data_IF_693663093795
#
_entry.id   IF_693663093795
#
_cell.length_a   1.000
_cell.length_b   1.000
_cell.length_c   1.000
_cell.angle_alpha   90.00
_cell.angle_beta   90.00
_cell.angle_gamma   90.00
#
_symmetry.space_group_name_H-M   'P 1'
#
loop_
_entity.id
_entity.type
_entity.pdbx_description
1 polymer ?
#
# COMPACT_ATOMS: atom_id res chain seq x y z
N UNK A 1 -12.07 2.55 14.29
CA UNK A 1 -11.13 3.24 13.23
C UNK A 1 -11.60 3.94 11.67
N UNK A 2 -11.06 4.68 11.48
CA UNK A 2 -11.62 5.44 10.05
C UNK A 2 -10.82 6.11 9.11
N UNK A 3 -10.46 5.82 8.03
CA UNK A 3 -9.56 6.43 7.26
C UNK A 3 -10.57 7.93 6.75
N UNK A 4 -9.39 9.18 7.52
CA UNK A 4 -9.77 10.36 7.34
C UNK A 4 -9.20 10.80 5.94
N UNK A 5 -8.00 10.79 5.25
CA UNK A 5 -6.82 11.16 4.33
C UNK A 5 -6.15 10.20 4.00
N UNK A 6 -5.79 10.49 3.34
CA UNK A 6 -4.46 9.89 2.39
C UNK A 6 -3.89 10.50 1.00
N UNK A 7 -2.36 10.68 1.69
CA UNK A 7 -1.78 11.81 0.50
C UNK A 7 -0.32 11.18 0.16
N UNK A 8 -0.63 10.99 -1.67
CA UNK A 8 0.75 9.89 -2.20
C UNK A 8 1.47 10.68 -3.02
N UNK A 9 2.91 10.98 -3.17
CA UNK A 9 3.53 11.42 -3.99
C UNK A 9 4.85 10.79 -4.60
N UNK A 10 4.69 10.93 -5.42
CA UNK A 10 5.20 10.48 -6.59
C UNK A 10 5.49 8.88 -7.11
N UNK A 11 4.37 8.14 -6.78
CA UNK A 11 4.30 6.66 -6.65
C UNK A 11 3.44 6.74 -7.92
N UNK A 12 3.79 5.41 -8.89
CA UNK A 12 3.61 4.93 -10.06
C UNK A 12 2.65 6.18 -11.02
N UNK A 13 1.59 6.13 -11.04
CA UNK A 13 1.13 7.09 -11.89
C UNK A 13 0.93 8.38 -11.17
N UNK A 14 0.73 9.10 -10.42
CA UNK A 14 1.00 9.86 -9.33
C UNK A 14 2.18 10.74 -9.29
N UNK A 15 1.90 11.98 -10.06
CA UNK A 15 3.44 12.76 -10.01
C UNK A 15 2.69 13.77 -8.82
N UNK A 16 4.10 14.02 -8.71
CA UNK A 16 3.85 15.62 -7.44
C UNK A 16 2.71 14.48 -6.18
N UNK A 17 2.07 15.68 -5.40
CA UNK A 17 1.37 15.53 -4.37
C UNK A 17 -0.04 14.82 -4.90
N UNK A 18 -0.54 14.04 -4.43
CA UNK A 18 -1.82 13.91 -4.56
C UNK A 18 -2.76 13.37 -3.57
N UNK A 19 -3.46 14.33 -2.85
CA UNK A 19 -4.64 13.75 -2.18
C UNK A 19 -5.60 13.34 -1.81
N UNK A 20 -6.39 12.34 -1.23
CA UNK A 20 -7.74 11.63 -1.51
C UNK A 20 -8.39 12.18 0.40
N UNK A 21 -9.55 12.73 0.27
CA UNK A 21 -10.32 13.12 1.48
C UNK A 21 -11.49 12.10 1.56
N UNK A 22 -11.51 11.33 2.91
CA UNK A 22 -12.03 10.51 2.54
C UNK A 22 -13.29 11.13 4.01
N UNK A 23 -13.42 11.54 4.57
CA UNK A 23 -13.95 12.37 5.46
C UNK A 23 -15.24 13.25 5.16
N UNK A 24 -16.30 11.89 5.65
CA UNK A 24 -17.45 11.85 4.80
C UNK A 24 -17.86 12.78 6.52
N UNK A 25 -18.99 13.73 6.49
CA UNK A 25 -19.40 14.51 7.16
C UNK A 25 -20.97 13.63 7.66
N UNK A 26 -21.40 13.45 6.68
CA UNK A 26 -22.76 12.32 6.75
C UNK A 26 -21.89 11.27 7.28
N UNK A 27 -22.34 10.75 9.06
CA UNK A 27 -22.58 9.76 9.11
C UNK A 27 -22.90 8.53 9.37
N UNK A 28 -24.06 8.59 8.36
CA UNK A 28 -25.02 7.06 7.75
C UNK A 28 -24.26 6.98 6.74
N UNK A 29 -23.59 7.72 6.02
CA UNK A 29 -22.20 7.35 5.34
C UNK A 29 -20.93 6.78 5.24
N UNK A 30 -21.02 5.25 5.09
CA UNK A 30 -20.15 4.12 5.73
C UNK A 30 -18.69 4.07 4.52
N UNK A 31 -19.50 4.46 3.51
CA UNK A 31 -18.66 3.81 2.59
C UNK A 31 -18.15 4.71 1.36
N UNK A 32 -16.70 4.51 1.03
CA UNK A 32 -15.98 5.69 -0.38
C UNK A 32 -16.26 4.65 -1.49
N UNK A 33 -16.62 5.32 -2.30
CA UNK A 33 -16.19 4.68 -3.61
C UNK A 33 -15.05 4.99 -4.23
N UNK A 34 -14.14 4.07 -4.53
CA UNK A 34 -13.19 4.98 -5.44
C UNK A 34 -12.88 4.25 -7.10
N UNK A 35 -13.52 5.31 -7.67
CA UNK A 35 -14.12 5.40 -9.34
C UNK A 35 -12.95 5.37 -9.98
N UNK A 36 -12.68 5.04 -11.37
CA UNK A 36 -11.48 5.40 -12.12
C UNK A 36 -11.45 4.48 -13.38
N UNK A 37 -11.05 5.06 -14.89
CA UNK A 37 -10.65 4.16 -15.68
C UNK A 37 -9.34 3.19 -15.89
N UNK A 38 -8.96 2.02 -16.47
CA UNK A 38 -7.95 1.06 -16.35
C UNK A 38 -6.93 2.27 -16.30
N UNK A 39 -5.95 1.75 -15.52
CA UNK A 39 -4.66 1.95 -15.11
C UNK A 39 -4.55 3.99 -14.68
N UNK A 40 -5.94 4.39 -14.08
CA UNK A 40 -5.84 5.45 -13.36
C UNK A 40 -5.13 5.06 -12.17
N UNK A 41 -4.47 4.17 -11.60
CA UNK A 41 -3.49 4.04 -10.53
C UNK A 41 -4.59 3.51 -9.30
N UNK A 42 -5.98 3.06 -9.00
CA UNK A 42 -6.39 2.68 -8.07
C UNK A 42 -5.45 1.77 -7.19
N UNK A 43 -5.48 0.11 -7.86
CA UNK A 43 -4.46 -0.57 -7.46
C UNK A 43 -3.18 0.45 -7.36
N UNK A 44 -2.37 1.13 -7.44
CA UNK A 44 -1.44 1.87 -7.07
C UNK A 44 -1.88 2.24 -5.23
N UNK A 45 -3.11 3.51 -5.68
CA UNK A 45 -3.98 3.75 -4.52
C UNK A 45 -3.55 2.53 -3.27
N UNK A 46 -4.21 1.38 -3.59
CA UNK A 46 -4.25 0.35 -2.66
C UNK A 46 -3.46 -0.31 -2.11
N UNK A 47 -2.31 -0.03 -2.68
CA UNK A 47 -1.05 -0.76 -2.64
C UNK A 47 -0.05 0.07 -1.69
N UNK A 48 -0.04 1.64 -1.96
CA UNK A 48 0.30 3.05 -1.71
C UNK A 48 0.05 2.79 0.03
N UNK A 49 -1.41 2.21 0.40
CA UNK A 49 -1.48 1.78 1.56
C UNK A 49 -1.47 0.85 2.67
N UNK A 50 -1.30 -0.33 1.76
CA UNK A 50 -0.67 -1.56 2.18
C UNK A 50 0.84 -1.42 2.91
N UNK A 51 1.83 -0.82 1.63
CA UNK A 51 2.71 -0.37 1.80
C UNK A 51 3.31 0.79 2.97
N UNK A 52 2.39 1.61 3.23
CA UNK A 52 2.66 2.84 4.36
C UNK A 52 2.22 2.06 5.55
N UNK A 53 1.39 1.30 5.68
CA UNK A 53 0.97 0.93 7.04
C UNK A 53 1.88 -0.43 7.52
N UNK A 54 1.84 -1.41 6.34
CA UNK A 54 2.94 -2.72 6.78
C UNK A 54 3.75 -2.95 6.39
N UNK A 55 4.92 -1.93 5.53
CA UNK A 55 6.12 -1.72 5.37
C UNK A 55 6.78 -2.95 4.33
N UNK A 56 7.67 -3.73 4.92
CA UNK A 56 8.12 -4.99 3.91
C UNK A 56 7.28 -5.91 4.43
N UNK A 57 6.39 -5.90 5.41
CA UNK A 57 5.34 -7.18 5.59
C UNK A 57 4.49 -7.17 4.60
N UNK A 58 3.80 -5.92 3.86
CA UNK A 58 3.38 -5.77 2.86
C UNK A 58 3.47 -6.94 1.69
N UNK A 59 4.75 -7.34 1.69
CA UNK A 59 4.90 -8.12 0.08
C UNK A 59 5.44 -9.49 0.70
N UNK A 60 5.27 -9.63 2.15
CA UNK A 60 6.19 -10.65 2.67
C UNK A 60 7.04 -10.92 3.07
N UNK A 61 7.72 -9.89 3.20
CA UNK A 61 9.03 -10.06 3.82
C UNK A 61 9.73 -9.67 5.42
N UNK A 62 10.21 -10.32 6.36
CA UNK A 62 10.08 -9.82 7.54
C UNK A 62 11.16 -8.67 7.79
N UNK A 63 12.13 -8.17 6.69
CA UNK A 63 12.88 -7.24 7.10
C UNK A 63 13.06 -6.27 5.98
N UNK A 64 13.72 -5.09 6.06
CA UNK A 64 13.85 -4.44 4.57
C UNK A 64 15.23 -4.50 3.94
N UNK A 65 14.78 -5.70 3.47
CA UNK A 65 16.02 -6.22 2.35
C UNK A 65 16.19 -5.73 0.74
N UNK A 66 17.23 -6.29 0.54
CA UNK A 66 17.62 -5.67 -1.08
C UNK A 66 16.15 -6.11 -2.02
N UNK A 67 15.48 -7.17 -1.74
CA UNK A 67 14.58 -7.91 -2.59
C UNK A 67 13.17 -6.55 -2.31
N UNK A 68 12.97 -6.25 -0.85
CA UNK A 68 12.19 -5.41 -0.32
C UNK A 68 12.24 -4.22 -1.38
N UNK A 69 13.73 -3.39 -1.38
CA UNK A 69 13.68 -2.36 -1.93
C UNK A 69 13.56 -2.33 -3.55
N UNK A 70 13.93 -3.62 -4.28
CA UNK A 70 13.71 -3.78 -5.35
C UNK A 70 12.12 -3.74 -5.97
N UNK A 71 11.15 -4.11 -4.81
CA UNK A 71 9.69 -4.10 -5.44
C UNK A 71 9.13 -2.48 -5.09
N UNK A 72 9.68 -1.76 -3.86
CA UNK A 72 9.74 -0.45 -3.92
C UNK A 72 10.59 0.38 -5.08
N UNK A 73 11.14 0.36 -5.44
CA UNK A 73 11.30 0.82 -6.86
C UNK A 73 10.91 0.66 -7.73
N UNK A 74 9.88 -0.39 -8.04
CA UNK A 74 9.07 -0.84 -9.16
C UNK A 74 7.86 0.10 -9.13
N UNK A 75 7.59 0.65 -8.07
CA UNK A 75 6.57 1.92 -7.17
C UNK A 75 6.68 3.19 -7.46
N UNK A 76 8.00 3.44 -7.24
CA UNK A 76 8.13 4.84 -7.53
C UNK A 76 8.06 5.11 -8.79
N UNK A 77 7.39 6.64 -8.91
CA UNK A 77 7.15 7.39 -10.13
C UNK A 77 9.11 7.27 -11.19
N UNK A 78 8.60 6.69 -12.45
CA UNK A 78 9.64 6.72 -13.16
C UNK A 78 10.80 8.03 -12.94
N UNK A 79 10.03 9.25 -13.13
CA UNK A 79 10.27 10.71 -13.24
C UNK A 79 11.28 10.83 -12.30
N UNK A 80 11.14 10.39 -11.21
CA UNK A 80 12.23 10.21 -9.92
C UNK A 80 13.12 10.02 -9.59
N UNK A 81 13.16 8.77 -10.46
CA UNK A 81 14.26 7.52 -10.52
C UNK A 81 15.36 8.36 -11.50
N UNK A 82 15.01 9.37 -12.43
CA UNK A 82 15.74 10.17 -13.53
C UNK A 82 16.56 10.83 -12.88
N UNK A 83 16.08 11.58 -11.21
CA UNK A 83 16.50 12.82 -10.48
C UNK A 83 17.92 12.17 -10.00
N UNK A 84 19.13 12.95 -9.62
CA UNK A 84 19.54 12.53 -9.04
C UNK A 84 19.79 12.60 -7.19
N UNK A 85 18.38 12.88 -6.60
CA UNK A 85 17.72 12.62 -5.91
C UNK A 85 16.38 12.78 -5.71
N UNK A 86 15.63 11.60 -5.58
CA UNK A 86 14.50 11.37 -6.02
C UNK A 86 13.55 11.38 -4.43
N UNK A 87 12.50 11.40 -4.43
CA UNK A 87 11.48 11.82 -3.57
C UNK A 87 10.14 11.06 -3.75
N UNK A 88 9.30 9.99 -2.70
CA UNK A 88 8.40 9.44 -3.16
C UNK A 88 7.71 9.35 -1.52
N UNK A 89 6.83 9.34 -1.03
CA UNK A 89 6.03 9.50 0.58
C UNK A 89 4.48 8.72 0.04
N UNK A 90 4.53 8.13 1.30
CA UNK A 90 2.70 8.03 1.45
C UNK A 90 2.39 8.33 2.72
N UNK A 91 1.43 9.36 2.88
CA UNK A 91 0.59 9.81 4.12
C UNK A 91 -0.40 8.61 4.27
N UNK A 92 -1.11 9.05 5.65
CA UNK A 92 -2.62 8.27 6.28
C UNK A 92 -2.86 8.64 6.87
N UNK A 93 -3.73 9.31 7.63
CA UNK A 93 -4.52 10.11 8.84
C UNK A 93 -5.51 8.90 8.83
N UNK A 94 -5.50 8.60 9.57
CA UNK A 94 -6.57 7.47 10.90
C UNK A 94 -7.01 8.19 11.70
N UNK A 95 -8.45 8.42 11.99
CA UNK A 95 -8.93 8.56 13.06
C UNK A 95 -9.25 7.29 13.84
N UNK A 96 -8.99 7.01 15.40
CA UNK A 96 -8.98 6.16 15.97
C UNK A 96 -9.51 6.19 17.27
N UNK A 97 -10.15 5.50 17.51
CA UNK A 97 -11.16 5.66 19.43
C UNK A 97 -10.15 4.54 20.17
N UNK A 98 -10.25 5.00 21.25
CA UNK A 98 -9.50 4.20 22.32
C UNK A 98 -11.02 3.98 23.43
N UNK A 99 -11.76 4.19 23.62
CA UNK A 99 -13.33 4.16 24.27
C UNK A 99 -13.50 5.19 24.83
N UNK A 100 -12.59 6.16 25.04
CA UNK A 100 -12.83 7.60 25.83
C UNK A 100 -12.71 8.70 24.83
N UNK A 101 -11.60 8.91 23.96
CA UNK A 101 -11.62 9.83 22.89
C UNK A 101 -11.09 9.33 21.53
N UNK A 102 -11.59 10.20 20.55
CA UNK A 102 -10.84 10.25 19.42
C UNK A 102 -9.91 10.60 18.82
N UNK A 103 -8.94 10.09 18.75
CA UNK A 103 -7.16 10.18 18.19
C UNK A 103 -6.80 10.29 16.76
N UNK A 104 -6.00 10.87 16.31
CA UNK A 104 -5.48 11.27 14.85
C UNK A 104 -4.88 10.90 14.82
N UNK A 105 -3.81 9.63 13.92
CA UNK A 105 -2.90 8.69 13.97
C UNK A 105 -2.65 9.00 12.25
N UNK A 106 -1.47 9.78 12.40
CA UNK A 106 -0.92 10.18 10.83
C UNK A 106 0.35 9.06 9.93
N UNK A 107 0.40 7.78 9.78
CA UNK A 107 1.58 7.54 9.14
C UNK A 107 2.06 8.22 8.25
N UNK A 108 3.57 8.07 8.02
CA UNK A 108 3.71 8.59 6.82
C UNK A 108 5.61 7.57 6.79
N UNK A 109 5.19 7.29 5.21
CA UNK A 109 6.41 6.53 5.05
C UNK A 109 6.76 7.35 3.95
N UNK A 110 8.42 7.23 3.85
CA UNK A 110 8.96 8.00 2.74
C UNK A 110 10.25 7.17 2.10
N UNK A 111 10.22 7.66 1.18
CA UNK A 111 11.20 7.13 0.33
C UNK A 111 12.58 7.65 -0.33
N UNK A 112 13.64 8.28 0.13
CA UNK A 112 14.48 9.17 -0.64
C UNK A 112 15.56 7.85 -1.50
N UNK A 113 15.40 8.32 -2.68
CA UNK A 113 16.22 7.43 -4.29
C UNK A 113 17.33 8.14 -4.37
N UNK A 114 18.85 7.32 -4.31
CA UNK A 114 19.89 8.21 -4.55
C UNK A 114 20.63 7.26 -5.41
N UNK A 115 20.39 7.23 -6.95
CA UNK A 115 21.17 6.50 -8.07
C UNK A 115 20.56 5.28 -8.06
N UNK A 116 21.24 3.82 -7.20
CA UNK A 116 20.33 2.54 -7.08
C UNK A 116 20.30 1.89 -5.32
N UNK A 117 20.31 3.61 -4.86
CA UNK A 117 20.36 3.22 -3.31
C UNK A 117 18.69 4.01 -2.97
N UNK A 118 18.00 3.27 -1.98
CA UNK A 118 16.55 3.86 -1.31
C UNK A 118 17.17 3.68 -0.08
N UNK A 119 17.08 4.61 0.70
CA UNK A 119 16.37 4.71 2.03
C UNK A 119 14.90 4.89 2.71
N UNK A 120 14.23 4.41 3.54
CA UNK A 120 13.30 4.44 3.85
C UNK A 120 13.28 4.93 5.10
N UNK A 121 12.32 5.92 5.55
CA UNK A 121 11.73 6.21 6.90
C UNK A 121 10.26 6.16 7.03
N UNK A 122 9.99 5.61 8.52
CA UNK A 122 8.84 5.51 8.75
C UNK A 122 8.63 6.50 10.03
N UNK A 123 7.69 7.33 10.06
CA UNK A 123 7.12 8.05 11.36
C UNK A 123 5.81 7.75 11.75
N UNK A 124 5.17 7.82 13.06
CA UNK A 124 3.82 7.72 13.35
C UNK A 124 3.76 9.42 13.99
N UNK A 125 2.75 10.14 13.95
CA UNK A 125 2.07 11.03 14.65
C UNK A 125 0.74 10.55 15.06
N UNK A 126 1.10 11.05 16.67
CA UNK A 126 0.01 10.80 17.15
C UNK A 126 -0.57 12.41 18.04
N UNK A 127 -1.99 12.89 17.86
CA UNK A 127 -2.44 14.02 17.26
C UNK A 127 -1.47 15.25 17.35
N UNK A 128 -1.14 15.04 15.84
CA UNK A 128 0.30 16.25 16.04
C UNK A 128 1.43 15.45 15.95
N UNK A 129 1.86 15.16 17.20
CA UNK A 129 3.48 14.60 17.72
C UNK A 129 3.57 13.44 17.87
N UNK A 130 5.12 13.23 17.52
CA UNK A 130 5.21 12.64 16.64
C UNK A 130 5.87 11.51 17.84
N UNK A 131 5.49 10.23 17.65
CA UNK A 131 5.99 8.99 18.64
C UNK A 131 7.65 8.83 18.37
N UNK A 132 7.69 8.60 19.77
CA UNK A 132 9.00 8.07 19.72
C UNK A 132 9.42 6.36 19.53
N UNK A 133 10.37 5.97 19.52
CA UNK A 133 10.31 4.56 19.12
C UNK A 133 10.26 3.66 20.18
N UNK A 134 10.26 3.76 21.46
CA UNK A 134 9.98 3.36 22.60
C UNK A 134 8.62 3.45 22.41
N UNK A 135 7.85 4.74 22.17
CA UNK A 135 6.26 4.74 22.61
C UNK A 135 5.46 3.50 20.96
N UNK A 136 6.36 3.79 20.14
CA UNK A 136 5.71 2.75 19.11
C UNK A 136 5.74 1.42 19.42
N UNK A 137 6.84 1.26 20.11
CA UNK A 137 6.84 -0.47 20.84
C UNK A 137 5.81 -0.38 21.67
N UNK A 138 5.63 0.23 22.81
CA UNK A 138 4.70 0.42 23.88
C UNK A 138 3.12 0.35 23.49
N UNK A 139 3.48 1.24 22.69
CA UNK A 139 1.91 1.54 22.27
C UNK A 139 0.98 0.60 21.02
N UNK A 140 1.90 -0.40 20.63
CA UNK A 140 1.74 -1.40 19.82
C UNK A 140 1.78 -0.87 18.53
N UNK A 141 2.58 0.02 18.43
CA UNK A 141 3.04 0.39 16.55
C UNK A 141 4.47 0.06 16.35
N UNK A 142 4.80 -0.43 17.48
CA UNK A 142 6.51 -0.91 16.75
C UNK A 142 6.20 -2.41 16.13
N UNK A 143 5.41 -2.87 15.43
CA UNK A 143 5.42 -4.12 14.73
C UNK A 143 3.74 -3.87 14.16
N UNK A 144 4.35 -4.96 12.77
CA UNK A 144 2.91 -5.26 11.95
C UNK A 144 1.76 -5.67 12.52
N UNK A 145 2.12 -6.43 13.85
CA UNK A 145 1.06 -7.08 15.08
C UNK A 145 0.16 -6.14 15.18
N UNK A 146 0.19 -4.63 15.33
CA UNK A 146 -1.01 -3.74 15.61
C UNK A 146 -1.46 -4.01 14.62
N UNK A 147 -1.36 -3.33 13.58
CA UNK A 147 -2.34 -3.50 12.43
C UNK A 147 -3.19 -4.91 11.97
N UNK A 148 -2.39 -6.25 12.38
CA UNK A 148 -3.20 -7.40 12.46
C UNK A 148 -3.93 -7.54 13.77
N UNK A 149 -4.00 -6.71 14.65
CA UNK A 149 -5.31 -6.58 15.45
C UNK A 149 -6.07 -5.61 15.55
N UNK A 150 -5.97 -4.30 15.05
CA UNK A 150 -7.17 -3.66 14.64
C UNK A 150 -8.26 -4.18 13.64
N UNK A 151 -7.10 -4.78 12.25
CA UNK A 151 -7.58 -5.06 11.37
C UNK A 151 -8.50 -6.78 11.89
N UNK A 152 -10.14 -6.70 11.61
CA UNK A 152 -10.69 -7.59 11.93
C UNK A 152 -10.17 -8.95 11.11
N UNK A 153 -9.90 -9.89 12.12
CA UNK A 153 -9.24 -11.13 11.80
C UNK A 153 -9.64 -11.83 10.05
N UNK A 154 -10.96 -11.26 10.31
CA UNK A 154 -11.48 -11.74 8.18
C UNK A 154 -10.25 -11.03 7.70
N UNK A 155 -9.87 -9.95 7.26
CA UNK A 155 -9.05 -9.28 6.81
C UNK A 155 -7.57 -9.90 6.25
N UNK A 156 -7.22 -10.76 7.53
CA UNK A 156 -5.73 -11.38 7.45
C UNK A 156 -5.46 -12.96 7.52
N UNK A 157 -6.96 -12.83 7.16
CA UNK A 157 -7.07 -15.01 6.64
C UNK A 157 -6.51 -14.98 4.67
N UNK A 158 -5.39 -14.81 4.48
CA UNK A 158 -5.32 -15.05 3.26
C UNK A 158 -5.20 -16.70 3.37
N UNK A 159 -5.75 -17.62 3.03
CA UNK A 159 -5.52 -18.86 3.35
C UNK A 159 -4.00 -19.20 2.32
N UNK A 160 -3.35 -19.85 2.94
CA UNK A 160 -1.78 -20.46 2.60
C UNK A 160 -2.71 -21.60 1.48
N UNK A 161 -3.38 -21.67 1.01
CA UNK A 161 -4.04 -23.01 0.24
C UNK A 161 -4.70 -21.84 -1.05
N UNK A 162 -3.86 -20.96 -1.38
CA UNK A 162 -4.23 -20.08 -3.12
C UNK A 162 -3.17 -20.94 -3.87
N UNK A 163 -3.20 -22.25 -4.20
CA UNK A 163 -2.80 -23.26 -5.09
C UNK A 163 -2.67 -22.57 -6.35
N UNK A 164 -1.81 -21.94 -6.84
CA UNK A 164 -1.43 -21.67 -7.92
C UNK A 164 -2.33 -21.92 -8.95
N UNK A 165 -3.08 -21.58 -9.67
CA UNK A 165 -3.66 -21.90 -10.84
C UNK A 165 -2.82 -22.25 -12.08
N UNK A 166 -2.82 -23.46 -12.43
CA UNK A 166 -1.87 -23.66 -13.07
C UNK A 166 -1.91 -22.67 -14.81
N UNK A 167 -0.56 -22.13 -15.49
CA UNK A 167 -1.41 -21.20 -16.66
C UNK A 167 -1.49 -22.20 -17.20
N UNK A 168 -3.24 -21.92 -18.53
CA UNK A 168 -3.68 -23.07 -19.38
C UNK A 168 -2.78 -23.05 -20.33
N UNK A 169 -2.13 -24.02 -20.40
CA UNK A 169 -1.06 -24.65 -21.69
C UNK A 169 -2.01 -24.13 -22.87
N UNK A 170 -1.27 -22.81 -24.00
CA UNK A 170 -2.43 -22.75 -25.12
C UNK A 170 -2.67 -24.14 -25.79
N UNK A 171 -4.08 -23.83 -26.16
CA UNK A 171 -5.00 -25.10 -26.88
C UNK A 171 -3.95 -24.86 -28.25
N UNK A 172 -2.95 -25.79 -28.34
CA UNK A 172 -2.87 -25.80 -29.99
C UNK A 172 -3.95 -25.91 -30.97
N UNK A 173 -4.33 -24.83 -32.45
CA UNK A 173 -5.54 -24.93 -33.51
C UNK A 173 -5.48 -26.44 -34.10
N UNK A 174 -6.32 -27.79 -33.81
CA UNK A 174 -6.14 -28.20 -34.41
C UNK A 174 -6.51 -28.32 -36.00
N UNK A 175 -6.25 -28.43 -36.75
CA UNK A 175 -5.98 -28.32 -38.06
C UNK A 175 -7.83 -29.27 -38.67
N UNK A 176 -8.33 -28.45 -39.04
CA UNK A 176 -9.79 -29.47 -40.09
C UNK A 176 -9.23 -30.38 -41.05
N UNK A 177 -9.39 -31.66 -40.38
CA UNK A 177 -9.07 -32.94 -41.52
C UNK A 177 -10.67 -32.92 -42.19
N UNK A 178 -10.03 -33.16 -43.56
CA UNK A 178 -10.76 -33.76 -44.33
C UNK A 178 -11.71 -33.29 -45.66
N UNK A 179 -11.12 -32.79 -46.65
CA UNK A 179 -11.67 -33.01 -48.03
C UNK A 179 -11.16 -33.99 -49.33
N UNK A 180 -11.83 -34.85 -48.75
CA UNK A 180 -11.53 -36.42 -49.74
C UNK A 180 -12.26 -35.79 -51.25
N UNK A 181 -11.40 -36.20 -51.95
CA UNK A 181 -11.22 -36.40 -53.61
C UNK A 181 -12.65 -36.66 -54.30
N UNK A 182 -13.07 -35.80 -55.11
CA UNK A 182 -13.62 -36.46 -56.46
C UNK A 182 -13.30 -35.64 -57.61
#
# INVERSE_FOLDING_TARGET
>A
MKIKRIQVKNIGPYVNENAFDFDVSDITKRMVLIGGKNGSGKTTLFNAIKICLYGCVAYGFESNNAKYFAEIEKIINANEKLQKIGEAEVVIDLLMDDGKYDHTYTFVRSWRVAGKKIAETFTVRKDGNTLSETEKSDSFFGTSIFLLKILPKRIVSIPASVKRIPAKRNCEPTAPDGMLNI
#
